data_IF_511464633642
#
_entry.id   IF_511464633642
#
_cell.length_a   1.000
_cell.length_b   1.000
_cell.length_c   1.000
_cell.angle_alpha   90.00
_cell.angle_beta   90.00
_cell.angle_gamma   90.00
#
_symmetry.space_group_name_H-M   'P 1'
#
loop_
_entity.id
_entity.type
_entity.pdbx_description
1 polymer ?
#
# COMPACT_ATOMS: atom_id res chain seq x y z
N UNK A 1 12.34 14.41 -13.76
CA UNK A 1 12.48 12.79 -12.65
C UNK A 1 10.97 12.16 -13.36
N UNK A 2 9.77 12.72 -12.49
CA UNK A 2 9.20 11.95 -12.43
C UNK A 2 8.45 11.33 -13.85
N UNK A 3 8.64 11.95 -15.27
CA UNK A 3 8.37 11.79 -16.39
C UNK A 3 9.38 11.02 -17.19
N UNK A 4 10.66 11.12 -16.88
CA UNK A 4 11.63 9.66 -16.84
C UNK A 4 11.53 8.66 -16.26
N UNK A 5 11.23 8.42 -14.96
CA UNK A 5 10.82 7.26 -14.80
C UNK A 5 9.32 6.57 -15.00
N UNK A 6 8.53 7.25 -15.52
CA UNK A 6 7.49 7.28 -15.92
C UNK A 6 7.41 6.19 -17.52
N UNK A 7 8.70 7.29 -18.22
CA UNK A 7 8.89 6.46 -19.98
C UNK A 7 9.53 5.35 -19.85
N UNK A 8 10.31 5.27 -18.68
CA UNK A 8 11.28 3.93 -17.93
C UNK A 8 10.35 3.07 -17.97
N UNK A 9 9.47 2.73 -16.79
CA UNK A 9 8.26 1.75 -16.75
C UNK A 9 7.28 1.74 -17.68
N UNK A 10 6.68 2.43 -18.45
CA UNK A 10 6.25 2.74 -20.05
C UNK A 10 6.99 1.62 -20.61
N UNK A 11 7.93 2.22 -21.31
CA UNK A 11 8.64 1.15 -21.74
C UNK A 11 8.83 -0.75 -21.87
N UNK A 12 8.56 -0.92 -20.50
CA UNK A 12 8.46 -2.39 -20.06
C UNK A 12 7.03 -2.91 -20.50
N UNK A 13 6.22 -1.85 -21.01
CA UNK A 13 4.57 -2.76 -21.21
C UNK A 13 4.33 -2.40 -23.25
N UNK A 14 5.63 -1.80 -23.36
CA UNK A 14 5.11 -1.84 -24.96
C UNK A 14 4.73 -3.17 -25.98
N UNK A 15 5.48 -4.23 -25.18
CA UNK A 15 5.13 -5.49 -25.66
C UNK A 15 3.76 -5.95 -25.31
N UNK A 16 3.33 -5.64 -23.94
CA UNK A 16 2.51 -5.91 -23.32
C UNK A 16 0.67 -5.97 -24.43
N UNK A 17 -0.16 -7.12 -24.29
CA UNK A 17 -1.44 -6.98 -24.56
C UNK A 17 -2.24 -5.88 -24.32
N UNK A 18 -2.87 -5.18 -25.33
CA UNK A 18 -3.51 -3.97 -24.92
C UNK A 18 -5.13 -4.25 -24.08
N UNK A 19 -5.59 -3.67 -23.69
CA UNK A 19 -7.09 -3.81 -22.88
C UNK A 19 -7.74 -3.21 -24.36
N UNK A 20 -8.73 -3.87 -24.77
CA UNK A 20 -9.91 -2.89 -25.33
C UNK A 20 -10.24 -1.72 -25.06
N UNK A 21 -10.53 -1.39 -25.62
CA UNK A 21 -11.03 0.71 -25.47
C UNK A 21 -12.38 -0.05 -24.05
N UNK A 22 -13.38 -0.62 -24.79
CA UNK A 22 -14.71 -0.80 -23.56
C UNK A 22 -13.84 -1.12 -22.14
N UNK A 23 -13.21 -2.12 -22.18
CA UNK A 23 -12.55 -1.95 -20.58
C UNK A 23 -11.69 -1.05 -19.94
N UNK A 24 -11.17 -0.41 -20.90
CA UNK A 24 -10.34 1.11 -20.16
C UNK A 24 -11.34 1.85 -20.04
N UNK A 25 -12.09 1.93 -20.48
CA UNK A 25 -13.88 3.20 -20.23
C UNK A 25 -14.05 2.90 -18.88
N UNK A 26 -14.71 0.99 -18.76
CA UNK A 26 -14.94 0.49 -17.26
C UNK A 26 -14.10 1.05 -16.55
N UNK A 27 -12.79 0.27 -16.76
CA UNK A 27 -12.46 1.04 -15.62
C UNK A 27 -12.23 2.22 -14.94
N UNK A 28 -12.06 3.23 -16.31
CA UNK A 28 -11.43 5.07 -15.50
C UNK A 28 -13.03 5.05 -14.91
N UNK A 29 -14.36 4.61 -15.43
CA UNK A 29 -15.44 5.04 -14.57
C UNK A 29 -15.32 4.68 -13.57
N UNK A 30 -15.57 3.23 -12.99
CA UNK A 30 -15.14 3.14 -11.59
C UNK A 30 -14.10 3.06 -10.87
N UNK A 31 -12.74 3.74 -10.97
CA UNK A 31 -11.98 3.89 -10.67
C UNK A 31 -11.62 4.27 -9.85
N UNK A 32 -11.95 5.88 -9.84
CA UNK A 32 -12.59 6.65 -8.81
C UNK A 32 -13.25 6.18 -7.54
N UNK A 33 -14.26 5.56 -7.74
CA UNK A 33 -14.83 4.63 -6.63
C UNK A 33 -14.01 3.47 -6.03
N UNK A 34 -13.24 2.95 -6.20
CA UNK A 34 -12.46 1.60 -6.31
C UNK A 34 -11.23 2.52 -5.38
N UNK A 35 -10.65 3.89 -5.56
CA UNK A 35 -9.91 4.13 -4.93
C UNK A 35 -10.10 4.69 -3.43
N UNK A 36 -11.28 5.28 -3.68
CA UNK A 36 -11.86 5.37 -2.58
C UNK A 36 -12.39 4.20 -1.10
N UNK A 37 -12.64 3.18 -1.74
CA UNK A 37 -12.95 2.37 -1.03
C UNK A 37 -11.18 2.05 -0.25
N UNK A 38 -10.73 1.59 -1.46
CA UNK A 38 -9.17 1.34 -1.09
C UNK A 38 -8.79 2.30 -0.13
N UNK A 39 -8.71 3.51 -0.12
CA UNK A 39 -8.21 4.50 0.74
C UNK A 39 -8.65 4.14 1.73
N UNK A 40 -10.10 4.15 1.60
CA UNK A 40 -10.80 3.73 3.78
C UNK A 40 -10.48 2.70 4.09
N UNK A 41 -10.30 1.55 3.14
CA UNK A 41 -10.47 -0.14 3.70
C UNK A 41 -8.70 0.04 4.01
N UNK A 42 -7.80 0.72 3.29
CA UNK A 42 -6.61 1.14 3.61
C UNK A 42 -5.95 2.00 4.62
N UNK A 43 -6.69 2.50 5.14
CA UNK A 43 -6.74 3.52 6.48
C UNK A 43 -7.28 2.58 7.92
N UNK A 44 -8.19 1.97 7.25
CA UNK A 44 -8.91 1.05 8.59
C UNK A 44 -8.21 0.10 9.05
N UNK A 45 -7.42 -0.95 8.11
CA UNK A 45 -6.07 -1.48 8.35
C UNK A 45 -5.22 -0.59 8.76
N UNK A 46 -4.43 0.22 8.82
CA UNK A 46 -3.26 1.07 9.45
C UNK A 46 -3.89 1.14 11.35
N UNK A 47 -5.22 1.66 11.36
CA UNK A 47 -5.51 1.81 12.50
C UNK A 47 -5.75 0.08 13.51
N UNK A 48 -5.97 -0.43 12.54
CA UNK A 48 -6.56 -1.94 13.08
C UNK A 48 -4.81 -2.87 13.25
N UNK A 49 -4.04 -2.43 12.61
CA UNK A 49 -2.65 -3.16 13.06
C UNK A 49 -2.38 -2.08 14.34
N UNK A 50 -2.29 -0.43 14.31
CA UNK A 50 -2.07 0.04 15.39
C UNK A 50 -2.76 -0.46 17.09
N UNK A 51 -3.80 -1.08 16.67
CA UNK A 51 -4.91 -1.03 17.82
C UNK A 51 -4.41 -3.08 18.44
N UNK A 52 -3.98 -3.34 17.39
CA UNK A 52 -3.35 -5.01 17.49
C UNK A 52 -2.01 -4.73 18.14
N UNK A 53 -1.22 -4.08 17.94
CA UNK A 53 -0.27 -3.74 18.21
C UNK A 53 -0.04 -3.02 20.21
N UNK A 54 -1.28 -2.20 20.20
CA UNK A 54 -1.40 -1.57 21.52
C UNK A 54 -2.20 -2.49 22.44
N UNK A 55 -3.22 -3.16 21.65
CA UNK A 55 -3.86 -4.58 23.03
C UNK A 55 -3.13 -5.08 23.67
N UNK A 56 -1.91 -5.62 22.23
CA UNK A 56 -1.32 -6.82 22.27
C UNK A 56 -0.20 -6.24 23.61
N UNK A 57 0.31 -5.78 23.31
CA UNK A 57 1.39 -4.67 24.59
C UNK A 57 1.04 -4.62 25.73
N UNK A 58 -0.58 -3.97 25.94
CA UNK A 58 -1.66 -3.63 26.98
C UNK A 58 -2.04 -5.43 27.67
N UNK A 59 -2.21 -5.93 27.36
CA UNK A 59 -2.24 -6.97 27.41
C UNK A 59 -0.95 -7.64 28.49
N UNK A 60 0.04 -7.66 27.68
CA UNK A 60 1.30 -8.09 28.19
C UNK A 60 1.85 -7.66 29.66
N UNK A 61 1.51 -5.90 29.84
CA UNK A 61 1.71 -5.41 30.64
C UNK A 61 1.20 -5.61 31.52
N UNK A 62 -0.51 -5.61 31.63
CA UNK A 62 -0.96 -6.23 32.40
C UNK A 62 -0.72 -7.90 33.14
N UNK A 63 -0.51 -8.55 32.12
CA UNK A 63 -0.24 -9.83 33.14
C UNK A 63 1.50 -9.50 33.56
N UNK A 64 2.02 -9.20 33.08
CA UNK A 64 3.60 -8.63 33.92
C UNK A 64 3.17 -8.09 35.21
N UNK A 65 2.21 -7.46 35.40
CA UNK A 65 2.30 -6.55 36.54
C UNK A 65 1.52 -7.84 37.48
N UNK A 66 0.35 -8.20 36.59
CA UNK A 66 0.12 -9.56 38.16
C UNK A 66 0.96 -10.74 38.44
N UNK A 67 1.85 -10.98 37.63
CA UNK A 67 3.01 -12.04 37.58
C UNK A 67 4.06 -11.77 38.43
N UNK A 68 4.37 -10.21 38.00
CA UNK A 68 5.20 -9.23 39.65
C UNK A 68 4.83 -8.69 41.12
N UNK A 69 3.43 -8.93 41.03
CA UNK A 69 2.32 -8.81 42.42
C UNK A 69 2.50 -10.53 42.98
N UNK A 70 2.50 -11.29 42.27
CA UNK A 70 2.42 -13.16 42.93
C UNK A 70 4.13 -13.47 42.92
N UNK A 71 4.66 -12.28 43.01
CA UNK A 71 6.10 -12.92 43.02
C UNK A 71 6.99 -13.77 41.92
N UNK A 72 6.13 -13.63 40.40
CA UNK A 72 6.70 -14.38 39.68
C UNK A 72 7.91 -13.11 38.35
N UNK A 73 8.23 -13.35 37.67
CA UNK A 73 8.83 -12.27 36.88
C UNK A 73 8.41 -12.19 35.30
N UNK A 74 8.39 -10.74 35.28
CA UNK A 74 7.81 -10.18 33.85
C UNK A 74 8.18 -10.81 32.28
N UNK A 75 7.61 -10.70 31.89
CA UNK A 75 8.43 -11.11 29.90
C UNK A 75 8.09 -9.54 29.27
N UNK A 76 9.40 -9.53 28.86
CA UNK A 76 9.26 -8.40 27.60
C UNK A 76 8.63 -8.51 26.07
N UNK A 77 7.46 -7.65 25.99
CA UNK A 77 7.01 -7.93 24.40
C UNK A 77 6.45 -6.70 24.35
N UNK A 78 7.39 -6.30 23.05
CA UNK A 78 7.41 -5.15 22.64
C UNK A 78 6.56 -5.19 20.80
N UNK A 79 5.16 -4.93 20.65
CA UNK A 79 4.92 -5.41 19.22
C UNK A 79 4.63 -4.31 18.77
N UNK A 80 5.68 -2.61 18.95
CA UNK A 80 5.47 -1.23 18.23
C UNK A 80 6.95 -1.93 17.51
N UNK A 81 7.23 -2.77 16.79
CA UNK A 81 8.40 -2.88 16.34
C UNK A 81 8.49 -1.80 15.18
N UNK A 82 10.07 -1.69 14.39
CA UNK A 82 10.14 -0.83 13.49
C UNK A 82 9.75 -0.85 12.86
N UNK A 83 9.29 -2.49 12.57
CA UNK A 83 9.38 -2.82 10.68
C UNK A 83 7.06 -2.50 11.11
N UNK A 84 6.48 -2.83 12.09
CA UNK A 84 5.22 -2.10 12.75
C UNK A 84 5.11 -0.84 12.23
N UNK A 85 6.15 0.11 12.65
CA UNK A 85 5.84 1.38 12.34
C UNK A 85 5.96 1.30 11.23
N UNK A 86 6.93 1.28 10.41
CA UNK A 86 7.11 1.15 8.97
C UNK A 86 5.45 0.91 8.12
N UNK A 87 5.04 -0.33 8.32
CA UNK A 87 3.89 -0.97 7.84
C UNK A 87 2.98 0.02 8.09
N UNK A 88 2.58 0.61 9.35
CA UNK A 88 1.54 1.38 9.89
C UNK A 88 1.72 2.88 8.79
N UNK A 89 3.08 3.71 8.62
CA UNK A 89 3.54 4.73 7.85
C UNK A 89 3.36 4.70 6.90
N UNK A 90 3.82 3.48 5.89
CA UNK A 90 3.06 3.39 4.30
C UNK A 90 1.75 3.06 4.32
N UNK A 91 0.50 2.45 4.94
CA UNK A 91 -0.49 2.37 4.91
C UNK A 91 -1.09 4.03 4.81
N UNK A 92 -0.69 4.65 5.93
CA UNK A 92 -1.51 5.96 5.92
C UNK A 92 -0.86 6.64 4.69
N UNK A 93 0.59 6.68 4.36
CA UNK A 93 0.81 7.24 2.86
C UNK A 93 -0.13 6.82 1.63
N UNK A 94 -0.36 5.63 1.83
CA UNK A 94 -1.13 4.81 0.53
C UNK A 94 -2.46 5.19 0.77
N UNK A 95 -3.47 5.10 2.16
CA UNK A 95 -4.75 5.53 2.51
C UNK A 95 -4.49 7.18 1.53
N UNK A 96 -4.07 8.07 1.76
CA UNK A 96 -4.04 9.54 1.64
C UNK A 96 -3.73 9.48 0.15
N UNK A 97 -2.87 9.21 -0.49
CA UNK A 97 -2.49 8.63 -1.88
C UNK A 97 -4.15 8.18 -2.51
N UNK A 98 -4.76 7.42 -1.99
CA UNK A 98 -5.83 6.78 -2.80
C UNK A 98 -7.33 7.76 -2.62
N UNK A 99 -7.14 8.23 -1.72
CA UNK A 99 -8.26 9.49 -1.14
C UNK A 99 -8.13 10.53 -1.96
N UNK A 100 -7.10 11.25 -1.55
CA UNK A 100 -6.76 11.89 -2.59
C UNK A 100 -6.59 12.20 -4.16
N UNK A 101 -6.51 10.67 -4.82
CA UNK A 101 -6.66 10.50 -6.25
C UNK A 101 -7.95 10.26 -6.73
N UNK A 102 -9.05 10.82 -5.54
CA UNK A 102 -10.45 10.82 -5.65
C UNK A 102 -10.64 11.68 -7.11
N UNK A 103 -10.72 13.35 -6.42
CA UNK A 103 -11.04 14.24 -7.31
C UNK A 103 -10.49 13.91 -8.50
N UNK A 104 -8.84 13.64 -9.00
CA UNK A 104 -8.59 13.76 -10.23
C UNK A 104 -8.90 12.67 -11.04
N UNK A 105 -9.15 11.60 -10.58
CA UNK A 105 -9.37 10.24 -11.11
C UNK A 105 -10.76 10.26 -11.40
N UNK A 106 -11.86 11.04 -10.74
CA UNK A 106 -13.10 11.06 -11.40
C UNK A 106 -13.39 12.27 -12.48
N UNK A 107 -12.41 13.34 -12.13
CA UNK A 107 -12.49 14.12 -13.76
C UNK A 107 -11.26 13.85 -14.53
N UNK A 108 -11.08 12.60 -14.56
CA UNK A 108 -9.91 12.28 -15.52
C UNK A 108 -8.95 13.48 -16.07
N UNK A 109 -8.27 13.53 -14.64
CA UNK A 109 -7.33 14.31 -14.48
C UNK A 109 -6.13 13.86 -14.47
N UNK A 110 -4.63 14.23 -15.19
CA UNK A 110 -3.27 13.64 -15.11
C UNK A 110 -2.73 13.28 -13.59
N UNK A 111 -3.08 14.54 -12.88
CA UNK A 111 -2.59 14.01 -11.43
C UNK A 111 -3.39 13.51 -10.35
N UNK A 112 -4.42 13.23 -10.66
CA UNK A 112 -5.43 11.97 -10.26
C UNK A 112 -4.74 10.75 -10.74
N UNK A 113 -3.89 10.42 -11.80
CA UNK A 113 -3.00 9.37 -12.21
C UNK A 113 -1.82 9.49 -11.56
N UNK A 114 -1.42 10.25 -11.50
CA UNK A 114 0.25 10.49 -10.88
C UNK A 114 -0.13 10.09 -9.31
N UNK A 115 -0.97 10.18 -8.68
CA UNK A 115 -1.23 10.29 -7.12
C UNK A 115 -1.24 8.58 -7.59
N UNK A 116 -2.06 7.72 -8.10
CA UNK A 116 -2.08 6.53 -8.28
C UNK A 116 -0.59 5.93 -8.74
N UNK A 117 0.26 6.62 -9.72
CA UNK A 117 1.17 5.98 -9.95
C UNK A 117 2.09 6.12 -8.48
N UNK A 118 1.93 6.99 -7.93
CA UNK A 118 2.68 7.33 -6.93
C UNK A 118 2.71 5.83 -6.13
N UNK A 119 1.12 5.66 -5.31
CA UNK A 119 1.06 4.73 -4.33
C UNK A 119 1.63 2.94 -5.01
N UNK A 120 1.78 3.16 -6.06
CA UNK A 120 2.24 2.05 -6.41
C UNK A 120 3.66 1.75 -6.15
N UNK A 121 4.79 3.42 -6.34
CA UNK A 121 5.43 3.46 -6.27
C UNK A 121 6.25 3.11 -4.96
N UNK A 122 5.45 3.26 -3.74
CA UNK A 122 5.39 3.39 -2.22
C UNK A 122 4.84 1.89 -2.43
N UNK A 123 4.31 1.47 -2.74
CA UNK A 123 4.13 -0.27 -2.62
C UNK A 123 5.20 -0.86 -3.00
N UNK A 124 5.93 -0.57 -4.40
CA UNK A 124 7.13 -1.45 -4.64
C UNK A 124 8.34 -1.33 -3.89
N UNK A 125 8.60 0.33 -3.23
CA UNK A 125 9.54 0.67 -2.39
C UNK A 125 9.15 -0.19 -0.78
N UNK A 126 8.27 -0.01 -0.40
CA UNK A 126 7.71 -1.29 1.40
C UNK A 126 7.91 -2.24 0.72
N UNK A 127 7.81 -3.09 -0.36
CA UNK A 127 8.56 -4.48 -0.92
C UNK A 127 9.54 -4.76 -0.60
N UNK A 128 10.48 -3.99 -0.71
CA UNK A 128 12.07 -3.70 -0.91
C UNK A 128 12.13 -3.94 0.58
N UNK A 129 11.68 -3.29 1.44
CA UNK A 129 11.97 -2.79 2.95
C UNK A 129 11.57 -4.09 3.57
N UNK A 130 10.16 -4.78 3.13
CA UNK A 130 9.55 -5.46 4.20
C UNK A 130 10.87 -6.90 3.64
N UNK A 131 11.10 -7.10 2.05
CA UNK A 131 12.43 -8.43 1.82
C UNK A 131 13.64 -8.25 3.16
N UNK A 132 13.96 -7.23 4.00
CA UNK A 132 15.16 -7.46 4.87
C UNK A 132 14.43 -7.36 6.26
N UNK A 133 12.87 -7.78 6.77
CA UNK A 133 12.67 -7.84 7.76
C UNK A 133 12.27 -8.77 8.50
N UNK A 134 11.75 -9.28 9.11
CA UNK A 134 11.27 -10.78 10.23
C UNK A 134 10.03 -11.23 9.66
N UNK A 135 9.07 -10.37 9.22
CA UNK A 135 8.52 -10.78 8.62
C UNK A 135 7.93 -10.62 7.00
N UNK A 136 9.44 -10.52 6.74
CA UNK A 136 9.93 -10.79 5.36
C UNK A 136 10.20 -12.22 4.67
N UNK A 137 11.29 -11.53 3.07
CA UNK A 137 11.82 -12.67 2.46
C UNK A 137 11.29 -13.00 1.10
N UNK A 138 12.02 -13.79 0.43
CA UNK A 138 12.10 -13.37 -1.13
C UNK A 138 10.97 -13.89 -1.72
N UNK A 139 10.26 -14.81 -1.44
CA UNK A 139 8.67 -15.33 -1.68
C UNK A 139 7.59 -14.03 -1.50
N UNK A 140 7.50 -13.50 -0.26
CA UNK A 140 6.65 -11.74 -0.38
C UNK A 140 7.13 -10.65 -1.35
N UNK A 141 8.85 -11.12 -1.56
CA UNK A 141 9.24 -9.67 -2.04
C UNK A 141 9.11 -10.01 -3.96
N UNK A 142 9.01 -11.62 -4.16
CA UNK A 142 8.29 -11.99 -5.33
C UNK A 142 6.70 -11.31 -5.68
N UNK A 143 5.79 -11.89 -4.61
CA UNK A 143 4.78 -11.73 -4.88
C UNK A 143 4.51 -9.47 -4.70
N UNK A 144 5.18 -8.90 -4.22
CA UNK A 144 4.72 -8.10 -4.57
C UNK A 144 5.56 -7.18 -5.58
N UNK A 145 6.23 -7.78 -6.33
CA UNK A 145 7.25 -7.31 -7.60
C UNK A 145 5.91 -7.64 -8.68
N UNK A 146 5.67 -8.73 -8.48
CA UNK A 146 4.62 -9.91 -9.21
C UNK A 146 2.96 -8.43 -9.35
N UNK A 147 2.76 -8.10 -8.75
CA UNK A 147 1.25 -7.46 -7.81
C UNK A 147 1.38 -6.21 -8.92
N UNK A 148 2.89 -5.28 -8.01
CA UNK A 148 3.46 -4.48 -8.75
C UNK A 148 3.54 -4.16 -10.39
N UNK A 149 4.03 -5.20 -10.95
CA UNK A 149 4.06 -5.23 -12.15
C UNK A 149 2.36 -4.91 -13.17
N UNK A 150 1.93 -5.72 -12.35
CA UNK A 150 0.47 -5.76 -12.83
C UNK A 150 -0.39 -4.23 -12.95
N UNK A 151 -0.34 -4.11 -11.28
CA UNK A 151 -0.52 -2.76 -11.27
C UNK A 151 -0.31 -1.68 -12.33
N UNK A 152 0.70 -1.39 -12.34
CA UNK A 152 1.73 -0.95 -13.34
C UNK A 152 0.93 -0.72 -15.07
N UNK A 153 1.33 -2.44 -15.41
CA UNK A 153 0.21 -2.36 -16.75
C UNK A 153 -0.91 -2.00 -16.86
N UNK A 154 -1.76 -2.12 -15.76
CA UNK A 154 -3.22 -1.79 -15.83
C UNK A 154 -3.36 0.19 -15.80
N UNK A 155 -2.69 0.52 -14.91
CA UNK A 155 -1.87 1.82 -14.91
C UNK A 155 -1.57 2.72 -16.09
N UNK A 156 -0.36 1.80 -16.95
CA UNK A 156 0.14 2.75 -17.61
C UNK A 156 -1.57 2.30 -19.27
N UNK A 157 -1.65 1.35 -18.96
CA UNK A 157 -2.83 1.51 -20.20
C UNK A 157 -3.77 2.25 -20.08
N UNK A 158 -4.39 2.55 -19.41
CA UNK A 158 -5.11 3.64 -18.99
C UNK A 158 -4.53 5.15 -18.46
N UNK A 159 -3.45 5.24 -18.59
CA UNK A 159 -2.73 6.88 -18.87
C UNK A 159 -3.35 7.83 -19.58
N UNK A 160 -3.65 6.94 -21.08
CA UNK A 160 -3.82 7.90 -22.48
C UNK A 160 -5.84 8.40 -22.18
N UNK A 161 -6.38 8.34 -21.08
CA UNK A 161 -7.69 8.77 -20.70
C UNK A 161 -7.74 9.47 -19.67
N UNK A 162 -6.39 10.04 -18.99
CA UNK A 162 -6.37 10.89 -18.32
C UNK A 162 -5.23 12.48 -19.12
N UNK A 163 -6.35 13.68 -18.57
CA UNK A 163 -5.41 14.67 -19.60
C UNK A 163 -4.85 15.78 -18.65
#
# INVERSE_FOLDING_TARGET
>A
MLSQLEASLEGLFKGAPKLPEKAKDAIVQWLPWINLILGLLTLWAAYSLWRWADVANTIVNYANELSRALGGTGVSVDRFTVGVWIAIGVLVVEAILYLAAFPGTRDRKKSGWNLLFYALLVNIVYGVVVLFTDYGGVGNFLGYVIGSVIGLYFLFQLKPKYN
#
